data_IF_772788138507
#
_entry.id   IF_772788138507
#
_cell.length_a   1.000
_cell.length_b   1.000
_cell.length_c   1.000
_cell.angle_alpha   90.00
_cell.angle_beta   90.00
_cell.angle_gamma   90.00
#
_symmetry.space_group_name_H-M   'P 1'
#
loop_
_entity.id
_entity.type
_entity.pdbx_description
1 polymer ?
#
# COMPACT_ATOMS: atom_id res chain seq x y z
N UNK A 1 47.06 -15.40 0.76
CA UNK A 1 46.22 -15.36 1.88
C UNK A 1 46.06 -16.86 2.17
N UNK A 2 45.98 -17.02 3.41
CA UNK A 2 45.28 -18.42 3.34
C UNK A 2 44.26 -18.55 3.33
N UNK A 3 43.84 -20.21 3.21
CA UNK A 3 42.46 -20.12 2.43
C UNK A 3 41.03 -20.16 3.42
N UNK A 4 41.64 -20.29 4.73
CA UNK A 4 40.53 -19.98 5.89
C UNK A 4 39.97 -18.27 5.56
N UNK A 5 40.64 -17.35 5.42
CA UNK A 5 41.05 -16.13 4.98
C UNK A 5 39.69 -16.06 3.78
N UNK A 6 40.22 -16.61 2.60
CA UNK A 6 39.42 -16.57 1.29
C UNK A 6 37.93 -16.63 1.46
N UNK A 7 38.01 -17.88 2.57
CA UNK A 7 36.48 -18.68 2.92
C UNK A 7 35.85 -17.60 3.45
N UNK A 8 35.82 -16.87 4.55
CA UNK A 8 35.61 -16.47 5.21
C UNK A 8 34.83 -14.88 4.74
N UNK A 9 36.01 -14.45 4.04
CA UNK A 9 35.58 -13.29 3.19
C UNK A 9 34.25 -13.55 2.14
N UNK A 10 34.61 -14.75 1.59
CA UNK A 10 33.49 -15.06 0.66
C UNK A 10 32.09 -15.14 1.29
N UNK A 11 32.29 -15.91 2.62
CA UNK A 11 30.88 -16.19 2.90
C UNK A 11 30.70 -14.81 4.06
N UNK A 12 31.56 -13.87 4.35
CA UNK A 12 31.13 -13.09 5.04
C UNK A 12 30.42 -11.89 3.99
N UNK A 13 30.76 -11.88 2.81
CA UNK A 13 30.55 -10.77 1.77
C UNK A 13 28.78 -11.80 1.53
N UNK A 14 28.55 -12.86 1.18
CA UNK A 14 27.46 -13.12 1.25
C UNK A 14 26.78 -12.90 2.18
N UNK A 15 26.75 -12.74 3.24
CA UNK A 15 26.37 -12.73 4.77
C UNK A 15 25.51 -10.94 4.76
N UNK A 16 26.10 -10.24 4.25
CA UNK A 16 26.38 -8.56 4.28
C UNK A 16 25.29 -8.46 2.80
N UNK A 17 25.59 -9.35 2.34
CA UNK A 17 24.40 -9.08 0.40
C UNK A 17 23.03 -9.71 1.36
N UNK A 18 22.41 -10.69 2.25
CA UNK A 18 21.33 -10.79 2.41
C UNK A 18 20.71 -10.21 3.59
N UNK A 19 21.74 -9.24 4.39
CA UNK A 19 21.46 -8.41 5.12
C UNK A 19 21.11 -6.40 4.31
N UNK A 20 21.54 -6.69 3.18
CA UNK A 20 21.42 -5.65 2.26
C UNK A 20 19.94 -5.86 1.71
N UNK A 21 19.76 -7.10 0.88
CA UNK A 21 18.59 -7.07 0.45
C UNK A 21 17.15 -7.44 1.48
N UNK A 22 17.57 -7.33 2.84
CA UNK A 22 16.96 -8.13 3.79
C UNK A 22 15.96 -6.39 4.33
N UNK A 23 17.14 -5.64 4.10
CA UNK A 23 16.95 -4.44 4.66
C UNK A 23 16.58 -3.50 3.30
N UNK A 24 16.81 -3.52 2.67
CA UNK A 24 16.02 -2.64 1.36
C UNK A 24 14.72 -3.10 1.08
N UNK A 25 14.29 -4.56 0.94
CA UNK A 25 12.93 -5.00 0.77
C UNK A 25 12.43 -4.50 1.84
N UNK A 26 12.67 -4.81 3.26
CA UNK A 26 11.82 -4.06 4.59
C UNK A 26 11.20 -2.57 4.20
N UNK A 27 12.74 -1.82 3.61
CA UNK A 27 12.28 -0.52 3.59
C UNK A 27 10.75 -0.08 2.63
N UNK A 28 11.45 -0.92 1.08
CA UNK A 28 10.31 -0.38 0.16
C UNK A 28 8.32 -0.89 0.56
N UNK A 29 8.80 -1.99 1.44
CA UNK A 29 7.71 -2.57 2.04
C UNK A 29 7.07 -1.62 2.44
N UNK A 30 7.68 -1.26 3.30
CA UNK A 30 7.45 0.06 4.64
C UNK A 30 6.38 1.10 3.88
N UNK A 31 7.09 1.54 2.73
CA UNK A 31 7.18 3.04 1.93
C UNK A 31 5.73 2.56 1.34
N UNK A 32 5.55 1.38 0.49
CA UNK A 32 4.47 0.85 -0.02
C UNK A 32 3.20 0.79 1.15
N UNK A 33 3.43 0.25 1.93
CA UNK A 33 2.33 0.36 2.82
C UNK A 33 2.13 1.45 3.72
N UNK A 34 2.56 2.88 3.74
CA UNK A 34 2.29 3.91 4.17
C UNK A 34 1.68 4.87 2.99
N UNK A 35 2.44 4.40 1.38
CA UNK A 35 1.51 5.10 0.42
C UNK A 35 -0.03 4.42 0.10
N UNK A 36 -0.18 3.56 0.62
CA UNK A 36 -1.59 2.71 0.72
C UNK A 36 -2.85 2.34 1.53
N UNK A 37 -1.85 2.59 2.88
CA UNK A 37 -2.77 2.56 4.01
C UNK A 37 -3.67 4.23 4.20
N UNK A 38 -3.40 5.14 4.23
CA UNK A 38 -3.96 5.98 4.40
C UNK A 38 -5.26 6.63 3.13
N UNK A 39 -4.62 5.64 1.73
CA UNK A 39 -6.24 5.19 1.01
C UNK A 39 -7.22 4.12 1.11
N UNK A 40 -6.42 3.25 2.03
CA UNK A 40 -7.50 1.84 2.72
C UNK A 40 -8.19 2.35 3.34
N UNK A 41 -8.15 3.08 4.39
CA UNK A 41 -9.11 3.10 5.84
C UNK A 41 -9.86 4.36 5.54
N UNK A 42 -9.74 5.48 5.14
CA UNK A 42 -9.96 6.76 5.16
C UNK A 42 -11.10 7.29 4.22
N UNK A 43 -10.51 6.99 2.67
CA UNK A 43 -11.28 7.16 1.44
C UNK A 43 -11.99 6.46 0.88
N UNK A 44 -12.07 5.17 1.22
CA UNK A 44 -13.04 3.59 1.45
C UNK A 44 -14.08 4.15 2.37
N UNK A 45 -13.94 4.77 3.60
CA UNK A 45 -14.86 4.81 4.39
C UNK A 45 -15.70 6.08 3.72
N UNK A 46 -15.34 7.39 3.38
CA UNK A 46 -16.31 8.41 2.74
C UNK A 46 -17.01 7.76 1.66
N UNK A 47 -16.55 6.61 0.84
CA UNK A 47 -17.71 5.74 -0.62
C UNK A 47 -18.50 5.22 0.25
N UNK A 48 -18.12 4.58 1.32
CA UNK A 48 -18.90 3.67 2.03
C UNK A 48 -20.29 4.28 2.21
N UNK A 49 -20.17 5.60 3.15
CA UNK A 49 -20.95 6.77 3.85
C UNK A 49 -21.84 7.35 2.67
N UNK A 50 -20.84 7.80 1.91
CA UNK A 50 -21.92 8.22 0.69
C UNK A 50 -22.83 7.50 0.02
N UNK A 51 -22.09 6.04 -0.09
CA UNK A 51 -23.41 4.95 -0.62
C UNK A 51 -24.22 4.99 0.40
N UNK A 52 -24.25 4.70 1.39
CA UNK A 52 -25.18 4.34 2.63
C UNK A 52 -26.30 5.74 2.71
N UNK A 53 -25.52 6.29 2.28
CA UNK A 53 -26.64 8.02 2.53
C UNK A 53 -27.77 8.21 1.25
N UNK A 54 -27.20 7.62 0.37
CA UNK A 54 -28.11 7.82 -1.42
C UNK A 54 -28.81 6.70 -0.66
N UNK A 55 -28.42 5.49 -0.39
CA UNK A 55 -29.53 4.42 -0.38
C UNK A 55 -30.82 4.81 0.63
N UNK A 56 -30.30 5.38 1.83
CA UNK A 56 -31.01 6.28 3.13
C UNK A 56 -31.81 7.56 2.39
N UNK A 57 -31.28 7.78 1.56
CA UNK A 57 -32.15 9.35 0.60
C UNK A 57 -33.31 8.63 -0.29
N UNK A 58 -33.17 7.38 -0.41
CA UNK A 58 -34.18 7.20 -1.56
C UNK A 58 -35.37 6.29 -0.73
N UNK A 59 -35.33 5.88 0.45
CA UNK A 59 -35.75 5.33 1.30
C UNK A 59 -36.40 6.65 2.04
N UNK A 60 -36.57 7.67 2.40
CA UNK A 60 -36.96 8.76 3.41
C UNK A 60 -38.09 8.48 3.01
N UNK A 61 -39.23 8.32 2.28
CA UNK A 61 -40.62 8.63 2.43
C UNK A 61 -41.00 7.34 2.44
N UNK A 62 -40.11 6.52 2.52
CA UNK A 62 -40.60 5.12 2.77
C UNK A 62 -40.84 3.51 4.14
N UNK A 63 -39.43 4.52 4.40
CA UNK A 63 -39.17 3.69 5.94
C UNK A 63 -38.64 4.81 6.87
N UNK A 64 -39.04 4.54 8.00
CA UNK A 64 -39.16 5.82 9.16
C UNK A 64 -37.73 5.76 9.60
N UNK A 65 -36.82 4.50 9.10
CA UNK A 65 -35.83 4.30 9.70
C UNK A 65 -34.87 5.13 8.53
N UNK A 66 -34.86 5.60 7.95
CA UNK A 66 -34.22 6.45 6.46
C UNK A 66 -33.27 7.70 7.04
N UNK A 67 -33.76 8.07 7.96
CA UNK A 67 -33.32 9.71 8.16
C UNK A 67 -32.28 9.33 9.43
N UNK A 68 -32.57 8.18 10.24
CA UNK A 68 -31.60 7.65 11.12
C UNK A 68 -30.65 7.48 11.17
N UNK A 69 -30.64 6.12 9.49
CA UNK A 69 -29.48 5.54 8.83
C UNK A 69 -28.94 6.99 8.39
N UNK A 70 -29.20 7.62 7.66
CA UNK A 70 -28.66 8.90 7.10
C UNK A 70 -27.99 9.44 7.66
N UNK A 71 -28.63 10.08 9.07
CA UNK A 71 -27.64 10.59 10.06
C UNK A 71 -26.67 10.22 10.43
N UNK A 72 -26.49 8.99 10.59
CA UNK A 72 -25.44 7.82 10.97
C UNK A 72 -24.52 7.78 9.91
N UNK A 73 -24.72 7.54 9.20
CA UNK A 73 -23.37 7.70 8.08
C UNK A 73 -22.96 9.44 8.49
N UNK A 74 -23.58 10.26 7.92
CA UNK A 74 -23.61 11.77 7.79
C UNK A 74 -22.61 12.14 9.14
N UNK A 75 -22.82 11.89 10.31
CA UNK A 75 -22.28 11.59 11.43
C UNK A 75 -20.59 11.21 11.45
N UNK A 76 -20.46 9.77 10.68
CA UNK A 76 -19.25 9.16 10.37
C UNK A 76 -18.42 10.47 9.38
N UNK A 77 -19.28 10.71 8.61
CA UNK A 77 -18.50 11.04 7.58
C UNK A 77 -17.65 13.25 7.80
N UNK A 78 -18.68 13.08 8.89
CA UNK A 78 -18.04 14.25 9.59
C UNK A 78 -16.96 14.26 10.46
N UNK A 79 -16.62 13.24 10.90
CA UNK A 79 -15.08 12.52 11.51
C UNK A 79 -14.28 12.14 10.69
N UNK A 80 -14.59 11.90 9.44
CA UNK A 80 -13.52 11.49 8.44
C UNK A 80 -13.14 11.98 7.46
N UNK A 81 -13.17 13.58 7.54
CA UNK A 81 -12.21 14.57 6.66
C UNK A 81 -11.04 14.72 6.59
N UNK A 82 -10.97 13.99 5.17
CA UNK A 82 -9.64 13.48 4.52
C UNK A 82 -8.79 14.08 3.94
N UNK A 83 -9.59 14.46 2.41
CA UNK A 83 -9.16 15.36 1.17
C UNK A 83 -9.40 16.71 1.66
N UNK A 84 -8.79 17.88 1.08
CA UNK A 84 -9.43 19.16 0.44
C UNK A 84 -10.44 19.17 -0.18
N UNK A 85 -11.91 20.09 0.15
CA UNK A 85 -12.71 20.40 -0.42
C UNK A 85 -13.99 19.54 0.33
N UNK A 86 -13.31 18.46 1.11
CA UNK A 86 -14.24 17.19 1.20
C UNK A 86 -15.06 18.31 3.26
N UNK A 87 -14.36 19.02 3.41
CA UNK A 87 -15.70 19.63 4.56
C UNK A 87 -16.42 20.44 3.77
N UNK A 88 -16.03 21.31 2.80
CA UNK A 88 -17.02 22.22 2.45
C UNK A 88 -18.07 21.23 1.92
N UNK A 89 -18.08 20.51 1.30
CA UNK A 89 -18.82 19.60 0.60
C UNK A 89 -19.94 18.79 1.57
N UNK A 90 -19.19 18.31 2.48
CA UNK A 90 -20.02 17.82 3.82
C UNK A 90 -20.88 18.84 4.61
N UNK A 91 -20.37 19.83 4.62
CA UNK A 91 -21.72 21.04 4.93
C UNK A 91 -22.67 21.22 4.50
N UNK A 92 -22.80 21.16 2.95
CA UNK A 92 -23.63 21.30 2.21
C UNK A 92 -24.51 20.14 2.45
N UNK A 93 -24.31 18.99 2.06
CA UNK A 93 -24.70 17.71 2.23
C UNK A 93 -25.25 18.13 4.15
N UNK A 94 -25.05 18.90 5.02
CA UNK A 94 -25.63 18.72 6.18
C UNK A 94 -26.80 19.83 6.05
N UNK A 95 -26.49 20.60 5.26
CA UNK A 95 -27.19 22.10 4.75
C UNK A 95 -28.48 21.49 4.42
N UNK A 96 -28.23 21.07 3.47
CA UNK A 96 -29.36 20.05 2.69
C UNK A 96 -30.12 19.23 2.99
N UNK A 97 -29.86 18.58 3.69
CA UNK A 97 -30.38 17.36 4.66
C UNK A 97 -31.18 18.03 5.84
N UNK A 98 -30.94 18.99 6.18
CA UNK A 98 -31.55 19.73 7.35
C UNK A 98 -32.33 20.20 6.90
N UNK A 99 -32.40 21.15 5.76
CA UNK A 99 -34.09 21.58 5.29
C UNK A 99 -34.81 20.51 4.89
N UNK A 100 -33.80 19.53 4.14
CA UNK A 100 -35.42 18.30 3.63
C UNK A 100 -35.89 17.84 4.70
N UNK A 101 -35.15 17.71 5.92
CA UNK A 101 -36.25 17.26 7.50
C UNK A 101 -37.02 18.29 7.62
N UNK A 102 -37.30 19.08 7.00
CA UNK A 102 -38.84 20.52 7.10
C UNK A 102 -39.06 19.94 6.07
N UNK A 103 -39.12 19.55 4.87
CA UNK A 103 -39.82 19.40 3.46
C UNK A 103 -39.64 17.98 2.47
N UNK A 104 -39.95 16.72 3.28
CA UNK A 104 -39.53 15.91 2.79
C UNK A 104 -39.78 15.44 1.58
N UNK A 105 -40.58 15.51 0.93
CA UNK A 105 -41.04 15.58 -0.39
C UNK A 105 -40.38 16.60 -1.75
N UNK A 106 -39.81 17.58 -0.94
CA UNK A 106 -38.74 18.29 -1.65
C UNK A 106 -37.83 17.63 -2.72
N UNK A 107 -38.47 17.52 -3.67
CA UNK A 107 -37.45 16.73 -4.84
C UNK A 107 -36.33 17.40 -5.24
N UNK A 108 -36.43 18.86 -5.14
CA UNK A 108 -35.32 19.81 -5.12
C UNK A 108 -34.07 19.35 -4.38
N UNK A 109 -34.21 19.45 -3.36
CA UNK A 109 -33.55 18.98 -2.01
C UNK A 109 -32.44 18.12 -2.10
N UNK A 110 -33.74 16.69 -2.65
CA UNK A 110 -32.75 15.35 -2.51
C UNK A 110 -31.98 15.29 -4.20
N UNK A 111 -32.26 16.44 -4.88
CA UNK A 111 -31.40 16.23 -5.88
C UNK A 111 -29.99 17.26 -5.68
N UNK A 112 -30.23 18.54 -4.61
CA UNK A 112 -29.21 18.65 -4.64
C UNK A 112 -27.79 17.67 -3.35
N UNK A 113 -28.83 17.07 -2.37
CA UNK A 113 -28.07 16.38 -1.59
C UNK A 113 -27.41 15.38 -2.32
N UNK A 114 -28.07 14.70 -3.26
CA UNK A 114 -27.65 13.73 -4.71
C UNK A 114 -25.78 14.44 -5.07
N UNK A 115 -26.48 15.45 -5.38
CA UNK A 115 -24.87 16.13 -6.63
C UNK A 115 -23.70 16.32 -5.06
N UNK A 116 -24.33 16.61 -3.84
CA UNK A 116 -23.12 17.05 -2.91
C UNK A 116 -22.76 15.62 -2.53
N UNK A 117 -23.09 14.86 -2.39
CA UNK A 117 -22.79 13.21 -2.13
C UNK A 117 -21.92 12.82 -3.32
N UNK A 118 -21.96 13.28 -4.33
CA UNK A 118 -21.38 12.82 -5.97
C UNK A 118 -20.14 13.41 -5.61
N UNK A 119 -20.09 14.64 -5.07
CA UNK A 119 -19.13 15.74 -5.23
C UNK A 119 -18.15 14.90 -4.12
N UNK A 120 -18.66 14.10 -3.05
CA UNK A 120 -17.61 13.96 -1.55
C UNK A 120 -17.05 12.59 -2.33
N UNK A 121 -17.67 12.31 -2.85
CA UNK A 121 -17.15 10.22 -3.60
C UNK A 121 -16.24 11.10 -5.10
N UNK A 122 -16.42 11.96 -5.92
CA UNK A 122 -15.76 12.16 -6.72
C UNK A 122 -13.94 12.73 -6.23
N UNK A 123 -14.17 13.92 -5.31
CA UNK A 123 -13.17 14.22 -4.21
C UNK A 123 -11.83 13.18 -3.72
N UNK A 124 -12.95 12.23 -3.02
CA UNK A 124 -12.29 11.00 -2.84
C UNK A 124 -11.56 9.54 -3.66
N UNK A 125 -12.44 9.90 -4.76
CA UNK A 125 -12.00 9.02 -5.60
C UNK A 125 -10.83 9.60 -6.81
N UNK A 126 -10.89 10.84 -6.46
CA UNK A 126 -9.68 11.49 -7.12
C UNK A 126 -8.28 11.25 -6.64
N UNK A 127 -8.64 11.61 -4.97
CA UNK A 127 -7.21 11.10 -3.79
C UNK A 127 -6.90 9.81 -4.33
N UNK A 128 -7.92 8.81 -4.35
CA UNK A 128 -7.31 7.41 -4.89
C UNK A 128 -6.47 6.70 -5.61
N UNK A 129 -6.88 7.98 -6.43
CA UNK A 129 -6.41 7.61 -7.97
C UNK A 129 -5.15 7.96 -7.95
N UNK A 130 -5.22 9.15 -7.54
CA UNK A 130 -3.63 10.26 -7.19
C UNK A 130 -2.72 9.08 -6.74
N UNK A 131 -3.22 8.75 -5.30
CA UNK A 131 -2.30 8.22 -4.18
C UNK A 131 -1.77 6.71 -4.83
N UNK A 132 -2.65 5.94 -5.16
CA UNK A 132 -2.69 4.84 -6.24
C UNK A 132 -1.51 4.61 -7.43
N UNK A 133 -1.30 5.97 -8.13
CA UNK A 133 -0.46 5.69 -8.54
C UNK A 133 0.98 6.05 -8.13
N UNK A 134 1.29 7.02 -6.78
CA UNK A 134 2.18 6.88 -6.01
C UNK A 134 2.48 5.93 -6.04
N UNK A 135 1.47 4.54 -5.19
CA UNK A 135 2.49 3.47 -4.71
C UNK A 135 2.64 2.29 -5.52
N UNK A 136 1.98 2.54 -7.15
CA UNK A 136 2.73 1.58 -8.40
C UNK A 136 3.76 2.49 -8.24
N UNK A 137 3.87 3.76 -8.17
CA UNK A 137 6.13 4.20 -9.16
C UNK A 137 6.40 3.43 -8.02
N UNK A 138 6.14 3.68 -6.59
CA UNK A 138 7.23 3.35 -5.72
C UNK A 138 7.22 1.65 -5.53
N UNK A 139 6.32 0.67 -5.80
CA UNK A 139 6.49 -0.40 -6.34
C UNK A 139 7.70 -0.32 -7.30
N UNK A 140 7.14 -0.26 -8.53
CA UNK A 140 8.13 -0.32 -9.60
C UNK A 140 9.39 0.22 -9.36
N UNK A 141 10.02 1.11 -8.92
CA UNK A 141 10.87 1.60 -7.97
C UNK A 141 11.80 0.49 -7.11
N UNK A 142 10.93 0.08 -6.55
CA UNK A 142 11.64 -0.96 -5.31
C UNK A 142 11.73 -2.22 -6.20
N UNK A 143 11.08 -2.52 -7.49
CA UNK A 143 11.32 -4.12 -8.23
C UNK A 143 12.74 -4.00 -8.85
N UNK A 144 13.10 -2.40 -9.71
CA UNK A 144 13.88 -2.22 -10.16
C UNK A 144 15.05 -2.25 -9.62
N UNK A 145 14.96 -1.56 -7.80
CA UNK A 145 16.17 -1.63 -7.30
C UNK A 145 16.86 -3.26 -6.57
N UNK A 146 15.36 -4.12 -6.50
CA UNK A 146 15.71 -5.43 -5.68
C UNK A 146 16.46 -6.11 -7.13
N UNK A 147 15.67 -5.86 -8.03
CA UNK A 147 16.59 -6.81 -9.37
C UNK A 147 17.62 -6.41 -9.90
N UNK A 148 18.21 -5.27 -9.58
CA UNK A 148 19.90 -4.49 -9.70
C UNK A 148 20.26 -5.00 -8.80
N UNK A 149 20.06 -4.77 -7.49
CA UNK A 149 20.99 -5.15 -6.47
C UNK A 149 20.84 -7.10 -6.47
N UNK A 150 19.77 -7.65 -6.49
CA UNK A 150 19.54 -8.72 -7.03
C UNK A 150 20.49 -9.70 -7.61
N UNK A 151 20.33 -9.48 -8.97
CA UNK A 151 21.48 -9.80 -10.15
C UNK A 151 22.84 -9.62 -9.92
N UNK A 152 23.71 -8.37 -9.17
CA UNK A 152 24.55 -8.31 -8.50
C UNK A 152 25.00 -9.20 -7.82
N UNK A 153 24.05 -9.50 -6.69
CA UNK A 153 24.16 -10.81 -6.04
C UNK A 153 24.22 -12.02 -6.39
N UNK A 154 23.54 -12.52 -7.25
CA UNK A 154 23.71 -13.28 -8.01
C UNK A 154 25.06 -13.56 -8.59
N UNK A 155 25.42 -12.79 -9.42
CA UNK A 155 27.06 -13.13 -10.01
C UNK A 155 27.88 -12.76 -9.27
N UNK A 156 27.50 -12.02 -8.11
CA UNK A 156 29.20 -12.30 -6.96
C UNK A 156 28.92 -13.98 -6.09
N UNK A 157 27.98 -14.33 -6.08
CA UNK A 157 27.93 -15.75 -5.84
C UNK A 157 27.94 -16.84 -6.91
N UNK A 158 27.44 -16.91 -7.74
CA UNK A 158 27.72 -17.43 -8.89
C UNK A 158 29.46 -17.55 -9.07
N UNK A 159 30.55 -16.02 -9.02
CA UNK A 159 31.88 -15.85 -8.92
C UNK A 159 32.37 -16.95 -7.68
N UNK A 160 31.59 -16.79 -6.64
CA UNK A 160 32.32 -17.25 -5.38
C UNK A 160 32.34 -18.88 -5.38
N UNK A 161 30.76 -19.60 -5.87
CA UNK A 161 30.89 -20.88 -6.40
C UNK A 161 31.56 -21.84 -7.05
N UNK A 162 31.62 -21.00 -8.09
CA UNK A 162 32.99 -21.45 -9.06
C UNK A 162 34.36 -21.24 -8.62
N UNK A 163 34.61 -20.42 -8.26
CA UNK A 163 35.97 -20.05 -7.44
C UNK A 163 36.39 -21.39 -6.48
N UNK A 164 35.55 -21.46 -5.51
CA UNK A 164 35.22 -22.34 -4.05
C UNK A 164 36.26 -23.56 -4.20
N UNK A 165 35.69 -24.66 -5.20
CA UNK A 165 36.09 -25.72 -5.21
C UNK A 165 37.64 -25.68 -5.72
N UNK A 166 38.16 -24.66 -6.45
CA UNK A 166 39.60 -24.76 -6.46
C UNK A 166 40.48 -24.39 -5.21
N UNK A 167 39.82 -23.53 -4.18
CA UNK A 167 40.52 -23.28 -3.03
C UNK A 167 40.40 -23.94 -1.94
N UNK A 168 39.80 -25.52 -2.28
CA UNK A 168 39.37 -26.37 -0.84
C UNK A 168 39.31 -27.56 -1.25
N UNK A 169 38.64 -27.88 -2.68
CA UNK A 169 38.55 -29.12 -3.17
C UNK A 169 40.02 -29.50 -3.68
N UNK A 170 40.47 -28.82 -4.66
CA UNK A 170 41.81 -29.40 -5.22
C UNK A 170 43.14 -29.49 -4.07
N UNK A 171 43.19 -28.71 -2.87
CA UNK A 171 43.97 -29.29 -2.45
C UNK A 171 43.79 -30.47 -1.20
N UNK A 172 42.59 -31.02 -0.78
CA UNK A 172 41.98 -31.82 -0.27
C UNK A 172 42.26 -33.25 -1.21
N UNK A 173 42.11 -33.26 -2.48
CA UNK A 173 41.99 -34.01 -3.88
C UNK A 173 43.42 -34.64 -3.50
N UNK A 174 44.29 -33.46 -3.98
CA UNK A 174 46.09 -33.80 -4.03
C UNK A 174 46.27 -34.77 -2.96
N UNK A 175 45.86 -34.55 -1.47
CA UNK A 175 46.15 -35.22 -0.28
C UNK A 175 45.57 -36.54 -0.50
N UNK A 176 44.25 -36.27 -0.66
CA UNK A 176 43.45 -37.59 -0.65
C UNK A 176 44.25 -38.49 -1.31
N UNK A 177 44.84 -38.29 -2.73
CA UNK A 177 45.29 -38.79 -3.55
C UNK A 177 46.71 -39.60 -3.34
N UNK A 178 47.54 -38.96 -2.65
CA UNK A 178 48.75 -39.23 -2.03
C UNK A 178 48.43 -39.87 -1.03
N UNK A 179 47.71 -40.00 -0.35
CA UNK A 179 47.45 -41.09 0.86
C UNK A 179 47.12 -42.66 0.18
N UNK A 180 46.17 -42.27 -0.78
CA UNK A 180 45.86 -43.60 -1.41
C UNK A 180 47.00 -44.51 -2.18
N UNK A 181 48.20 -43.55 -2.41
CA UNK A 181 49.31 -43.91 -3.48
C UNK A 181 50.65 -44.79 -2.09
N UNK A 182 50.00 -44.53 -0.79
CA UNK A 182 51.05 -45.31 -0.07
C UNK A 182 50.47 -47.08 0.77
#
# INVERSE_FOLDING_TARGET
>A
MKIKTKLNIGVGLLFIMIIVLSVLSGWYINQLKRDTNNILVANYNTLEYSRNMLLALEEINSDPLAFGVFEKYLAKQKKNVTEPGEREATEEVVTHFSALKKDTQNASLKSSIRKDIAELMQLNMAAIQHKSSIADETAKNAIAVISIVGMLCFLIAFILMVNLPSNIADPIRILTQSIKQI
#
